data_IF_826832332428
#
_entry.id   IF_826832332428
#
_cell.length_a   1.000
_cell.length_b   1.000
_cell.length_c   1.000
_cell.angle_alpha   90.00
_cell.angle_beta   90.00
_cell.angle_gamma   90.00
#
_symmetry.space_group_name_H-M   'P 1'
#
loop_
_entity.id
_entity.type
_entity.pdbx_description
1 polymer ?
#
# COMPACT_ATOMS: atom_id res chain seq x y z
N UNK A 1 36.42 -7.61 44.69
CA UNK A 1 34.69 -7.50 44.49
C UNK A 1 33.96 -6.03 43.99
N UNK A 2 34.73 -5.47 43.58
CA UNK A 2 34.19 -3.95 43.60
C UNK A 2 33.65 -3.71 42.29
N UNK A 3 34.40 -3.95 41.28
CA UNK A 3 34.23 -3.56 39.59
C UNK A 3 33.11 -4.30 39.24
N UNK A 4 33.25 -5.43 39.55
CA UNK A 4 31.58 -6.33 38.79
C UNK A 4 30.71 -6.16 39.65
N UNK A 5 30.85 -5.71 40.85
CA UNK A 5 29.18 -5.14 41.50
C UNK A 5 29.15 -3.36 40.75
N UNK A 6 29.97 -3.02 41.01
CA UNK A 6 29.60 -1.69 39.74
C UNK A 6 29.01 -1.42 38.31
N UNK A 7 29.89 -2.42 37.88
CA UNK A 7 28.90 -2.48 36.52
C UNK A 7 27.70 -3.03 36.26
N UNK A 8 27.33 -4.07 37.64
CA UNK A 8 25.84 -4.60 37.37
C UNK A 8 25.07 -3.41 37.88
N UNK A 9 25.25 -2.78 39.02
CA UNK A 9 24.33 -1.95 39.49
C UNK A 9 24.28 -0.66 37.97
N UNK A 10 25.30 -0.46 37.25
CA UNK A 10 25.35 0.58 36.19
C UNK A 10 24.37 -0.09 35.37
N UNK A 11 24.37 -1.03 34.57
CA UNK A 11 23.30 -1.80 33.77
C UNK A 11 21.79 -1.74 34.29
N UNK A 12 22.26 -2.04 35.42
CA UNK A 12 20.17 -1.91 36.35
C UNK A 12 19.89 -0.48 35.78
N UNK A 13 20.74 0.55 36.71
CA UNK A 13 20.44 1.85 36.16
C UNK A 13 19.84 2.26 35.32
N UNK A 14 20.51 1.78 34.14
CA UNK A 14 20.60 2.14 32.89
C UNK A 14 19.21 1.67 32.30
N UNK A 15 18.96 0.38 32.50
CA UNK A 15 17.73 -0.58 32.25
C UNK A 15 16.20 0.11 33.17
N UNK A 16 16.68 0.79 34.54
CA UNK A 16 15.26 1.55 35.20
C UNK A 16 15.06 3.02 34.02
N UNK A 17 15.80 3.27 33.83
CA UNK A 17 15.53 4.74 32.75
C UNK A 17 14.17 4.17 31.89
N UNK A 18 12.83 4.54 32.47
CA UNK A 18 11.85 4.63 31.50
C UNK A 18 11.98 5.34 30.28
N UNK A 19 11.72 4.30 29.23
CA UNK A 19 11.63 4.86 27.81
C UNK A 19 10.42 5.28 27.70
N UNK A 20 9.89 6.76 27.95
CA UNK A 20 8.69 7.39 27.62
C UNK A 20 8.78 7.37 26.34
N UNK A 21 8.47 7.00 25.18
CA UNK A 21 7.95 6.90 24.01
C UNK A 21 7.19 8.04 23.99
N UNK A 22 7.41 9.65 23.71
CA UNK A 22 6.44 10.51 23.80
C UNK A 22 5.79 10.49 22.34
N UNK A 23 4.60 10.17 22.97
CA UNK A 23 3.99 9.87 21.23
C UNK A 23 4.14 11.69 20.49
N UNK A 24 4.43 11.48 19.34
CA UNK A 24 4.42 12.76 18.64
C UNK A 24 3.32 13.26 18.72
N UNK A 25 3.45 14.62 17.86
CA UNK A 25 2.14 15.53 18.19
C UNK A 25 0.96 14.92 17.37
N UNK A 26 -0.32 14.44 17.47
CA UNK A 26 -1.49 13.65 16.60
C UNK A 26 -1.08 14.37 15.40
N UNK A 27 -1.31 13.82 14.14
CA UNK A 27 -0.64 13.79 12.81
C UNK A 27 -2.18 14.90 12.60
N UNK A 28 -2.22 15.59 11.75
CA UNK A 28 -3.31 17.02 11.06
C UNK A 28 -3.85 15.74 10.32
N UNK A 29 -5.59 15.53 10.09
CA UNK A 29 -6.22 15.11 9.71
C UNK A 29 -6.46 15.47 8.68
N UNK A 30 -6.77 14.76 7.65
CA UNK A 30 -7.28 14.76 6.25
C UNK A 30 -8.64 15.47 6.14
N UNK A 31 -9.07 16.31 4.96
CA UNK A 31 -10.39 16.46 4.66
C UNK A 31 -11.11 16.13 3.66
N UNK A 32 -12.18 15.38 3.24
CA UNK A 32 -12.30 14.52 2.10
C UNK A 32 -13.98 15.71 1.74
N UNK A 33 -14.05 16.25 0.77
CA UNK A 33 -15.75 16.95 0.68
C UNK A 33 -15.69 16.59 -0.96
N UNK A 34 -17.23 16.36 -1.52
CA UNK A 34 -17.62 15.96 -2.95
C UNK A 34 -18.80 15.74 -2.99
N UNK A 35 -19.60 15.39 -3.92
CA UNK A 35 -20.70 14.70 -3.97
C UNK A 35 -21.12 13.46 -3.98
N UNK A 36 -22.27 13.06 -3.80
CA UNK A 36 -22.35 11.32 -4.09
C UNK A 36 -23.41 10.90 -4.68
N UNK A 37 -23.23 10.01 -5.79
CA UNK A 37 -24.62 9.85 -6.23
C UNK A 37 -24.40 8.20 -6.08
N UNK A 38 -25.90 7.60 -6.42
CA UNK A 38 -25.77 6.32 -6.42
C UNK A 38 -26.55 5.81 -7.80
N UNK A 39 -26.09 5.15 -8.55
CA UNK A 39 -26.75 4.29 -9.60
C UNK A 39 -26.76 5.85 -10.54
N UNK A 40 -25.67 7.13 -10.57
CA UNK A 40 -25.70 8.37 -10.84
C UNK A 40 -27.14 9.29 -10.89
N UNK A 41 -27.76 8.55 -9.76
CA UNK A 41 -28.58 9.65 -9.32
C UNK A 41 -28.19 10.23 -8.14
N UNK A 42 -28.19 11.30 -7.65
CA UNK A 42 -28.02 12.39 -6.47
C UNK A 42 -28.72 11.43 -5.18
N UNK A 43 -28.05 11.58 -4.23
CA UNK A 43 -28.63 10.42 -2.69
C UNK A 43 -29.40 11.65 -2.30
N UNK A 44 -30.05 10.56 -1.45
CA UNK A 44 -31.46 11.59 -0.05
C UNK A 44 -30.00 11.88 0.87
N UNK A 45 -31.05 13.45 1.41
CA UNK A 45 -30.59 13.53 3.02
C UNK A 45 -30.09 12.75 3.78
N UNK A 46 -29.09 12.16 4.54
CA UNK A 46 -28.70 11.41 5.81
C UNK A 46 -28.27 9.70 5.13
N UNK A 47 -27.67 10.35 4.15
CA UNK A 47 -27.14 8.70 3.45
C UNK A 47 -25.69 8.48 3.85
N UNK A 48 -25.36 7.34 4.64
CA UNK A 48 -23.83 7.17 5.43
C UNK A 48 -23.18 7.40 4.20
N UNK A 49 -21.79 7.93 4.76
CA UNK A 49 -20.54 7.84 3.53
C UNK A 49 -19.44 7.29 5.00
N UNK A 50 -19.10 6.34 4.58
CA UNK A 50 -18.04 6.01 5.20
C UNK A 50 -16.52 5.80 4.50
N UNK A 51 -15.36 5.80 5.58
CA UNK A 51 -14.00 5.75 5.26
C UNK A 51 -13.35 4.70 6.08
N UNK A 52 -12.94 3.70 5.58
CA UNK A 52 -12.10 2.67 6.44
C UNK A 52 -10.80 3.10 6.39
N UNK A 53 -9.70 2.91 7.00
CA UNK A 53 -8.63 3.37 7.16
C UNK A 53 -8.04 2.18 8.07
N UNK A 54 -7.51 1.35 7.96
CA UNK A 54 -7.12 0.04 8.48
C UNK A 54 -8.36 -1.24 9.07
N UNK A 55 -8.23 -0.68 10.48
CA UNK A 55 -9.66 -1.63 11.01
C UNK A 55 -10.66 -0.18 11.66
N UNK A 56 -10.24 0.71 11.64
CA UNK A 56 -11.07 2.16 12.06
C UNK A 56 -11.93 2.11 10.74
N UNK A 57 -13.28 2.82 11.26
CA UNK A 57 -14.05 3.27 10.06
C UNK A 57 -14.29 4.54 10.64
N UNK A 58 -14.59 5.75 10.04
CA UNK A 58 -14.94 7.16 9.98
C UNK A 58 -16.43 7.21 9.45
N UNK A 59 -17.12 7.82 9.57
CA UNK A 59 -18.82 8.21 9.50
C UNK A 59 -19.15 9.80 9.00
N UNK A 60 -19.61 9.71 8.23
CA UNK A 60 -20.39 11.17 7.87
C UNK A 60 -21.81 10.92 7.49
N UNK A 61 -23.04 12.00 6.99
CA UNK A 61 -24.15 11.64 6.48
C UNK A 61 -24.17 13.08 5.52
N UNK A 62 -24.85 12.73 4.26
CA UNK A 62 -24.95 13.62 3.50
C UNK A 62 -26.16 14.67 3.68
N UNK A 63 -25.40 16.21 3.20
CA UNK A 63 -27.02 16.98 3.37
C UNK A 63 -26.73 17.50 1.55
N UNK A 64 -27.75 17.68 0.99
CA UNK A 64 -28.16 18.17 -0.59
C UNK A 64 -27.22 16.95 -1.41
N UNK A 65 -27.48 15.75 -1.14
CA UNK A 65 -25.85 15.12 -1.96
C UNK A 65 -24.71 15.53 -1.85
N UNK A 66 -24.33 16.09 -0.66
CA UNK A 66 -22.71 16.46 -0.66
C UNK A 66 -22.16 15.79 0.68
N UNK A 67 -21.26 15.38 0.68
CA UNK A 67 -20.13 15.08 2.23
C UNK A 67 -19.46 16.01 2.58
N UNK A 68 -19.15 15.57 3.76
CA UNK A 68 -18.02 16.15 4.35
C UNK A 68 -17.67 15.17 5.04
N UNK A 69 -16.16 14.77 5.22
CA UNK A 69 -15.88 13.72 6.45
C UNK A 69 -13.96 14.38 6.42
N UNK A 70 -13.88 14.21 7.83
CA UNK A 70 -12.56 14.81 8.26
C UNK A 70 -11.80 13.38 8.93
N UNK A 71 -10.53 12.95 8.36
CA UNK A 71 -10.60 11.82 8.58
C UNK A 71 -8.20 11.74 9.26
N UNK A 72 -8.54 10.82 10.47
CA UNK A 72 -7.26 10.94 11.06
C UNK A 72 -6.49 10.29 9.85
N UNK A 73 -4.39 11.67 9.69
CA UNK A 73 -3.61 11.40 8.97
C UNK A 73 -3.34 9.96 9.71
N UNK A 74 -2.84 8.82 8.68
CA UNK A 74 -1.85 8.16 8.70
C UNK A 74 -1.20 7.55 7.40
N UNK A 75 0.14 8.46 7.15
CA UNK A 75 1.03 8.64 5.78
C UNK A 75 1.24 7.40 5.26
N UNK A 76 0.39 6.34 5.52
CA UNK A 76 1.10 4.88 4.75
C UNK A 76 0.02 4.16 4.46
N UNK A 77 -1.45 4.49 4.86
CA UNK A 77 -2.33 3.34 4.57
C UNK A 77 -3.79 3.87 3.70
N UNK A 78 -4.12 3.04 3.11
CA UNK A 78 -4.82 3.31 1.73
C UNK A 78 -6.47 3.57 2.59
N UNK A 79 -7.14 4.26 2.15
CA UNK A 79 -8.29 5.00 2.69
C UNK A 79 -9.63 4.64 1.37
N UNK A 80 -10.68 3.67 2.06
CA UNK A 80 -11.59 2.72 1.21
C UNK A 80 -12.80 3.82 1.69
N UNK A 81 -13.33 4.42 0.41
CA UNK A 81 -14.58 4.79 0.94
C UNK A 81 -15.55 3.84 0.12
N UNK A 82 -17.22 4.30 1.44
CA UNK A 82 -18.15 3.57 1.46
C UNK A 82 -19.45 4.64 1.49
N UNK A 83 -20.42 3.91 0.57
CA UNK A 83 -21.76 4.75 0.36
C UNK A 83 -23.11 3.62 0.92
N UNK A 84 -23.43 4.03 1.95
CA UNK A 84 -24.73 2.95 2.61
C UNK A 84 -24.06 1.41 2.51
N UNK A 85 -22.79 1.60 3.13
CA UNK A 85 -21.96 0.06 3.15
C UNK A 85 -21.51 -0.64 2.28
N UNK A 86 -21.69 -0.38 1.06
CA UNK A 86 -21.71 -0.44 -0.30
C UNK A 86 -20.01 0.23 -1.24
N UNK A 87 -18.93 -0.40 -1.56
CA UNK A 87 -17.61 0.29 -1.69
C UNK A 87 -17.60 0.48 -2.78
N UNK A 88 -16.88 1.97 -2.97
CA UNK A 88 -17.16 2.53 -4.27
C UNK A 88 -16.28 2.63 -5.02
N UNK A 89 -15.19 1.76 -4.81
CA UNK A 89 -13.90 1.18 -5.69
C UNK A 89 -12.80 2.48 -5.91
N UNK A 90 -13.03 3.48 -4.87
CA UNK A 90 -12.04 4.63 -4.78
C UNK A 90 -11.10 4.53 -3.43
N UNK A 91 -10.13 3.84 -3.77
CA UNK A 91 -9.05 4.33 -2.81
C UNK A 91 -8.03 5.50 -3.04
N UNK A 92 -7.10 5.92 -1.55
CA UNK A 92 -6.47 6.96 -1.56
C UNK A 92 -5.50 6.95 -0.93
N UNK A 93 -4.17 7.26 -0.99
CA UNK A 93 -3.06 7.72 0.15
C UNK A 93 -2.60 8.75 -0.05
N UNK A 94 -3.58 9.79 1.44
CA UNK A 94 -3.24 11.32 0.99
C UNK A 94 -2.41 11.60 1.99
N UNK A 95 -1.81 13.08 1.51
CA UNK A 95 -0.69 13.48 3.04
C UNK A 95 -1.24 14.17 3.69
N UNK A 96 -1.06 13.83 5.23
CA UNK A 96 -1.53 15.09 5.64
C UNK A 96 -1.88 16.32 5.99
N UNK A 97 -3.07 16.76 6.20
CA UNK A 97 -3.25 18.14 6.62
C UNK A 97 -3.95 18.49 5.30
N UNK A 98 -3.96 17.50 4.22
CA UNK A 98 -4.53 17.64 2.84
C UNK A 98 -6.06 18.19 2.87
N UNK A 99 -6.59 19.02 2.01
CA UNK A 99 -7.76 19.48 1.77
C UNK A 99 -8.09 18.30 0.34
N UNK A 100 -9.18 17.33 0.02
CA UNK A 100 -9.39 16.67 -1.24
C UNK A 100 -10.70 17.01 -1.71
N UNK A 101 -10.84 17.88 -2.91
CA UNK A 101 -12.10 17.24 -3.30
C UNK A 101 -12.29 16.14 -4.05
N UNK A 102 -13.61 15.44 -3.59
CA UNK A 102 -13.51 13.91 -3.63
C UNK A 102 -14.99 13.74 -3.99
N UNK A 103 -15.57 13.26 -5.30
CA UNK A 103 -16.85 13.06 -5.42
C UNK A 103 -16.73 11.30 -5.16
N UNK A 104 -17.98 11.02 -4.89
CA UNK A 104 -18.40 9.39 -4.99
C UNK A 104 -19.21 8.83 -5.56
N UNK A 105 -19.11 7.89 -6.19
CA UNK A 105 -20.44 6.99 -7.34
C UNK A 105 -20.35 6.18 -7.03
N UNK A 106 -21.47 5.25 -6.54
CA UNK A 106 -21.77 3.56 -6.00
C UNK A 106 -22.76 3.41 -6.77
N UNK A 107 -22.21 2.19 -7.92
CA UNK A 107 -23.79 1.34 -8.73
C UNK A 107 -24.30 -0.01 -7.90
N UNK A 108 -25.36 0.60 -7.25
CA UNK A 108 -25.90 -1.13 -7.00
C UNK A 108 -26.68 -2.03 -7.78
N UNK A 109 -25.98 -2.94 -8.11
CA UNK A 109 -26.78 -4.00 -8.79
C UNK A 109 -27.53 -4.56 -8.18
N UNK A 110 -28.72 -4.18 -8.33
CA UNK A 110 -29.63 -4.80 -7.65
C UNK A 110 -30.37 -6.00 -8.82
N UNK A 111 -29.35 -7.04 -8.37
CA UNK A 111 -29.58 -8.58 -8.62
C UNK A 111 -31.63 -8.55 -8.98
N UNK A 112 -31.86 -7.96 -9.67
CA UNK A 112 -33.79 -7.97 -9.79
C UNK A 112 -33.82 -9.91 -9.77
N UNK A 113 -33.88 -10.69 -8.54
CA UNK A 113 -34.57 -11.90 -8.71
C UNK A 113 -35.88 -11.56 -9.63
N UNK A 114 -35.91 -11.99 -10.39
CA UNK A 114 -36.91 -12.43 -11.39
C UNK A 114 -37.47 -13.49 -10.26
N UNK A 115 -38.25 -12.97 -9.27
CA UNK A 115 -39.53 -13.96 -8.63
C UNK A 115 -40.76 -13.79 -9.99
N UNK A 116 -40.42 -14.98 -10.76
CA UNK A 116 -41.42 -15.44 -11.49
C UNK A 116 -42.79 -15.98 -10.39
N UNK A 117 -43.88 -14.40 -10.59
CA UNK A 117 -44.79 -14.72 -9.64
C UNK A 117 -45.87 -15.66 -10.47
N UNK A 118 -45.71 -17.15 -9.58
CA UNK A 118 -46.47 -17.90 -10.13
C UNK A 118 -47.12 -18.21 -8.96
N UNK A 119 -48.12 -17.43 -9.01
CA UNK A 119 -50.03 -17.90 -7.96
C UNK A 119 -49.60 -19.63 -7.87
N UNK A 120 -49.73 -19.72 -6.34
CA UNK A 120 -49.77 -21.17 -5.74
C UNK A 120 -50.56 -20.81 -4.45
N UNK A 121 -51.30 -21.00 -3.68
CA UNK A 121 -51.65 -21.19 -2.60
C UNK A 121 -51.02 -22.74 -2.16
N UNK A 122 -50.28 -22.69 -0.67
CA UNK A 122 -49.82 -24.15 0.02
C UNK A 122 -48.97 -24.05 0.57
N UNK A 123 -48.87 -24.36 1.85
CA UNK A 123 -47.94 -24.35 3.05
C UNK A 123 -46.85 -25.43 2.72
N UNK A 124 -45.35 -24.61 3.08
CA UNK A 124 -44.46 -25.89 3.37
C UNK A 124 -43.07 -25.22 3.71
N UNK A 125 -42.84 -25.62 4.73
CA UNK A 125 -41.47 -25.47 5.21
C UNK A 125 -39.68 -25.55 4.25
N UNK A 126 -38.90 -25.00 4.53
CA UNK A 126 -38.05 -25.05 5.07
C UNK A 126 -37.32 -25.22 3.21
N UNK A 127 -36.11 -24.69 3.27
CA UNK A 127 -34.63 -25.21 2.66
C UNK A 127 -34.07 -24.49 1.66
N UNK A 128 -32.62 -23.91 2.28
CA UNK A 128 -31.46 -23.76 1.47
C UNK A 128 -31.68 -22.59 0.28
N UNK A 129 -30.69 -21.32 0.84
CA UNK A 129 -30.37 -20.62 -0.48
C UNK A 129 -29.15 -21.20 -0.76
N UNK A 130 -29.47 -21.37 -2.26
CA UNK A 130 -27.50 -22.08 -2.89
C UNK A 130 -27.65 -20.67 -3.76
N UNK A 131 -26.09 -20.37 -3.44
CA UNK A 131 -25.28 -19.26 -4.29
C UNK A 131 -24.90 -19.42 -5.36
N UNK A 132 -25.75 -18.82 -6.34
CA UNK A 132 -25.71 -18.69 -7.77
C UNK A 132 -24.11 -18.39 -8.14
N UNK A 133 -23.11 -19.65 -8.66
CA UNK A 133 -22.28 -19.47 -9.29
C UNK A 133 -22.05 -18.90 -10.71
N UNK A 134 -21.94 -17.68 -10.59
CA UNK A 134 -21.85 -16.82 -12.10
C UNK A 134 -20.75 -17.59 -12.74
N UNK A 135 -21.36 -18.62 -13.23
CA UNK A 135 -20.68 -18.66 -14.29
C UNK A 135 -20.56 -18.12 -15.59
N UNK A 136 -18.91 -17.99 -15.91
CA UNK A 136 -18.28 -16.34 -16.60
C UNK A 136 -18.99 -17.76 -18.06
N UNK A 137 -19.66 -16.62 -19.55
CA UNK A 137 -20.32 -17.19 -20.34
C UNK A 137 -19.69 -16.51 -21.34
N UNK A 138 -18.31 -15.33 -21.37
CA UNK A 138 -17.77 -15.04 -22.59
C UNK A 138 -16.38 -15.77 -22.63
N UNK A 139 -16.09 -17.19 -23.32
CA UNK A 139 -14.53 -16.92 -23.42
C UNK A 139 -14.27 -15.98 -24.84
N UNK A 140 -12.85 -15.42 -24.83
CA UNK A 140 -12.76 -14.59 -26.05
C UNK A 140 -12.14 -15.29 -26.73
N UNK A 141 -12.08 -14.92 -27.85
CA UNK A 141 -11.81 -15.46 -29.21
C UNK A 141 -10.78 -14.72 -30.18
N UNK A 142 -10.12 -14.99 -31.17
CA UNK A 142 -9.66 -13.87 -32.66
C UNK A 142 -10.71 -13.08 -33.38
N UNK A 143 -12.03 -13.34 -32.92
CA UNK A 143 -12.91 -12.17 -33.42
C UNK A 143 -13.80 -11.47 -32.15
N UNK A 144 -13.52 -10.17 -33.11
CA UNK A 144 -14.52 -9.50 -32.26
C UNK A 144 -15.52 -9.68 -31.20
N UNK A 145 -15.32 -9.40 -30.10
CA UNK A 145 -17.07 -9.32 -28.94
C UNK A 145 -16.99 -7.85 -28.39
N UNK A 146 -18.37 -7.60 -29.10
CA UNK A 146 -18.77 -6.59 -28.29
C UNK A 146 -19.52 -6.77 -27.19
N UNK A 147 -18.98 -5.74 -25.95
CA UNK A 147 -19.67 -4.95 -25.08
C UNK A 147 -19.97 -4.31 -24.41
N UNK A 148 -21.20 -3.81 -24.18
CA UNK A 148 -21.89 -2.57 -23.76
C UNK A 148 -21.29 -2.65 -22.63
N UNK A 149 -20.38 -1.51 -21.75
CA UNK A 149 -20.01 -1.57 -20.63
C UNK A 149 -20.10 0.00 -20.06
N UNK A 150 -21.76 -0.08 -18.95
CA UNK A 150 -21.83 1.34 -18.33
C UNK A 150 -20.48 1.59 -17.32
N UNK A 151 -20.56 2.61 -16.59
CA UNK A 151 -19.09 3.60 -15.90
C UNK A 151 -19.32 2.50 -14.54
N UNK A 152 -19.13 2.08 -13.58
CA UNK A 152 -18.43 1.36 -12.59
C UNK A 152 -18.92 0.13 -12.70
N UNK A 153 -18.96 -0.36 -14.23
CA UNK A 153 -19.27 -1.54 -14.72
C UNK A 153 -18.28 -2.66 -15.15
N UNK A 154 -18.25 -3.74 -15.13
CA UNK A 154 -16.83 -4.48 -15.34
C UNK A 154 -17.83 -5.90 -16.21
N UNK A 155 -17.04 -5.91 -17.12
CA UNK A 155 -17.15 -7.35 -18.03
C UNK A 155 -16.15 -8.44 -17.69
N UNK A 156 -16.90 -9.77 -17.44
CA UNK A 156 -15.98 -10.58 -16.74
C UNK A 156 -15.80 -11.82 -18.63
N UNK A 157 -14.79 -12.18 -18.61
CA UNK A 157 -14.55 -13.25 -19.64
C UNK A 157 -13.26 -13.95 -19.40
N UNK A 158 -12.97 -15.31 -20.19
CA UNK A 158 -12.14 -16.32 -19.87
C UNK A 158 -11.41 -16.27 -20.93
N UNK A 159 -10.00 -15.87 -20.24
CA UNK A 159 -9.41 -16.74 -21.35
C UNK A 159 -7.71 -17.36 -20.78
N UNK A 160 -7.48 -18.60 -21.56
CA UNK A 160 -7.11 -19.31 -20.89
C UNK A 160 -7.02 -20.52 -19.49
N UNK A 161 -8.26 -20.49 -19.29
CA UNK A 161 -9.17 -21.07 -18.20
C UNK A 161 -8.84 -19.74 -17.29
N UNK A 162 -8.37 -18.72 -17.36
CA UNK A 162 -8.51 -17.61 -16.19
C UNK A 162 -9.60 -16.58 -16.60
N UNK A 163 -9.91 -16.25 -15.34
CA UNK A 163 -10.99 -15.56 -15.66
C UNK A 163 -10.51 -13.53 -15.72
N UNK A 164 -10.70 -12.92 -16.42
CA UNK A 164 -10.26 -11.55 -16.53
C UNK A 164 -11.70 -10.89 -16.12
N UNK A 165 -11.42 -9.08 -15.82
CA UNK A 165 -12.72 -8.52 -15.24
C UNK A 165 -11.77 -6.90 -16.43
N UNK A 166 -12.82 -6.43 -17.11
CA UNK A 166 -12.65 -5.36 -17.92
C UNK A 166 -13.73 -4.20 -16.73
N UNK A 167 -13.37 -3.50 -16.62
CA UNK A 167 -13.85 -2.54 -15.79
C UNK A 167 -13.86 -1.00 -16.13
N UNK A 168 -15.28 -0.39 -16.61
CA UNK A 168 -14.80 0.90 -16.96
C UNK A 168 -15.31 1.76 -15.80
N UNK A 169 -13.78 2.93 -15.18
CA UNK A 169 -14.03 3.27 -13.90
C UNK A 169 -14.42 4.81 -14.62
N UNK A 170 -14.66 5.23 -15.80
CA UNK A 170 -15.38 6.64 -15.89
C UNK A 170 -15.28 6.86 -17.03
N UNK A 171 -16.06 7.91 -17.48
CA UNK A 171 -16.51 8.34 -19.04
C UNK A 171 -16.61 9.72 -18.66
N UNK A 172 -15.50 10.79 -19.68
CA UNK A 172 -15.31 11.64 -20.13
C UNK A 172 -15.58 12.18 -21.36
N UNK A 173 -16.54 13.04 -21.60
CA UNK A 173 -16.62 13.38 -23.44
C UNK A 173 -16.89 12.14 -24.41
N UNK A 174 -15.64 11.81 -24.99
CA UNK A 174 -15.00 10.77 -25.69
C UNK A 174 -14.49 9.99 -25.73
N UNK A 175 -14.05 10.24 -23.77
CA UNK A 175 -12.92 9.18 -23.37
C UNK A 175 -13.43 8.12 -22.21
N UNK A 176 -12.90 7.11 -22.30
CA UNK A 176 -12.91 6.28 -21.48
C UNK A 176 -11.65 5.93 -20.61
N UNK A 177 -12.24 5.51 -19.38
CA UNK A 177 -11.06 5.12 -18.17
C UNK A 177 -11.29 3.90 -18.29
N UNK A 178 -10.41 3.28 -18.65
CA UNK A 178 -10.37 1.38 -18.14
C UNK A 178 -9.89 0.72 -17.23
N UNK A 179 -10.29 -0.33 -16.19
CA UNK A 179 -9.06 -1.05 -15.42
C UNK A 179 -9.86 -2.50 -15.55
N UNK A 180 -8.33 -3.52 -16.15
CA UNK A 180 -7.88 -4.56 -16.33
C UNK A 180 -7.76 -4.97 -15.19
N UNK A 181 -8.37 -5.80 -14.50
CA UNK A 181 -8.05 -6.64 -12.76
C UNK A 181 -7.31 -7.64 -12.96
N UNK A 182 -6.90 -8.68 -14.15
CA UNK A 182 -5.47 -9.17 -14.26
C UNK A 182 -4.74 -8.62 -13.97
N UNK A 183 -4.03 -7.48 -14.73
CA UNK A 183 -3.05 -6.74 -14.37
C UNK A 183 -2.45 -5.29 -14.05
N UNK A 184 -3.38 -5.02 -12.94
CA UNK A 184 -3.84 -3.56 -12.26
C UNK A 184 -3.70 -2.58 -13.68
N UNK A 185 -3.79 -2.85 -14.88
CA UNK A 185 -3.59 -1.75 -15.50
C UNK A 185 -4.31 -1.13 -15.83
N UNK A 186 -4.47 0.46 -15.61
CA UNK A 186 -5.57 1.20 -15.85
C UNK A 186 -5.50 2.27 -17.29
N UNK A 187 -6.29 2.18 -17.78
CA UNK A 187 -5.90 2.66 -19.28
C UNK A 187 -6.70 4.03 -19.72
N UNK A 188 -6.41 4.89 -20.29
CA UNK A 188 -7.13 6.21 -20.67
C UNK A 188 -7.50 6.24 -22.26
N UNK A 189 -8.57 5.88 -23.24
CA UNK A 189 -8.89 5.56 -24.63
C UNK A 189 -9.78 6.46 -24.64
N UNK A 190 -9.31 7.28 -26.04
CA UNK A 190 -10.99 7.97 -26.79
C UNK A 190 -11.71 6.99 -27.33
N UNK A 191 -12.36 6.66 -27.96
CA UNK A 191 -13.89 6.04 -29.30
C UNK A 191 -12.53 6.38 -30.37
N UNK A 192 -12.64 5.43 -30.63
CA UNK A 192 -12.02 4.64 -32.08
C UNK A 192 -10.44 4.19 -32.03
N UNK A 193 -10.09 4.38 -30.52
CA UNK A 193 -8.65 4.21 -30.31
C UNK A 193 -8.84 2.28 -29.15
N UNK A 194 -7.73 1.98 -29.93
CA UNK A 194 -7.29 0.32 -29.67
C UNK A 194 -6.38 0.26 -29.28
N UNK A 195 -6.07 -0.36 -28.11
CA UNK A 195 -4.59 -1.10 -27.51
C UNK A 195 -4.58 -2.36 -27.08
N UNK A 196 -3.38 -2.90 -27.15
CA UNK A 196 -3.31 -4.10 -27.10
C UNK A 196 -2.48 -4.33 -25.90
N UNK A 197 -2.94 -4.99 -24.65
CA UNK A 197 -2.29 -5.29 -23.61
C UNK A 197 -2.03 -7.08 -23.28
N UNK A 198 -0.59 -7.16 -22.95
CA UNK A 198 -0.35 -8.44 -22.44
C UNK A 198 -1.23 -9.04 -21.14
N UNK A 199 -1.99 -10.07 -21.18
CA UNK A 199 -2.73 -10.77 -19.92
C UNK A 199 -1.41 -11.98 -19.32
N UNK A 200 -1.04 -12.22 -20.17
CA UNK A 200 -0.32 -13.68 -19.33
C UNK A 200 1.26 -13.19 -20.38
N UNK A 201 2.22 -13.15 -19.70
CA UNK A 201 3.87 -13.07 -20.08
C UNK A 201 4.18 -14.44 -20.78
N UNK A 202 3.45 -15.38 -20.89
CA UNK A 202 4.12 -16.72 -22.07
C UNK A 202 3.28 -16.98 -22.75
N UNK A 203 1.73 -15.89 -23.22
CA UNK A 203 0.99 -16.03 -24.33
C UNK A 203 1.30 -15.79 -25.32
N UNK A 204 1.07 -16.53 -26.12
CA UNK A 204 0.76 -16.21 -27.81
C UNK A 204 0.34 -15.34 -28.27
N UNK A 205 -0.81 -14.62 -27.47
CA UNK A 205 -1.93 -14.00 -27.58
C UNK A 205 -1.40 -12.77 -26.73
N UNK A 206 -2.30 -11.71 -27.18
CA UNK A 206 -2.66 -10.35 -26.72
C UNK A 206 -3.69 -10.07 -27.06
N UNK A 207 -4.22 -9.33 -25.72
CA UNK A 207 -5.86 -8.78 -25.86
C UNK A 207 -5.63 -7.49 -26.33
N UNK A 208 -6.57 -7.35 -27.46
CA UNK A 208 -6.68 -6.14 -28.08
C UNK A 208 -8.06 -5.91 -27.15
N UNK A 209 -8.39 -4.25 -27.16
CA UNK A 209 -8.98 -3.67 -26.30
C UNK A 209 -9.68 -2.41 -27.62
N UNK A 210 -10.99 -2.35 -28.39
CA UNK A 210 -10.77 -0.91 -28.84
C UNK A 210 -12.24 -0.35 -28.55
N UNK A 211 -11.93 1.13 -28.14
CA UNK A 211 -13.36 1.65 -27.73
C UNK A 211 -14.05 2.14 -28.84
N UNK A 212 -14.89 1.48 -29.05
CA UNK A 212 -15.66 1.44 -30.51
C UNK A 212 -16.64 2.99 -30.58
N UNK A 213 -17.30 3.22 -29.47
CA UNK A 213 -18.14 4.55 -29.12
C UNK A 213 -18.00 4.22 -27.46
N UNK A 214 -18.74 5.99 -27.61
CA UNK A 214 -18.71 6.17 -26.15
C UNK A 214 -20.19 7.28 -25.95
N UNK A 215 -21.19 6.96 -24.97
CA UNK A 215 -22.90 7.36 -24.87
C UNK A 215 -22.77 7.79 -23.92
N UNK A 216 -23.16 8.95 -23.76
CA UNK A 216 -23.19 9.37 -21.94
C UNK A 216 -22.21 8.63 -21.17
N UNK A 217 -23.00 7.93 -19.78
CA UNK A 217 -22.04 7.27 -18.98
C UNK A 217 -21.59 5.97 -19.67
N UNK A 218 -21.81 5.07 -20.66
CA UNK A 218 -21.46 4.08 -21.14
C UNK A 218 -20.52 4.06 -22.54
N UNK A 219 -19.35 2.99 -22.50
CA UNK A 219 -18.93 2.20 -23.51
C UNK A 219 -19.36 1.45 -24.30
N UNK A 220 -19.42 1.14 -25.52
CA UNK A 220 -19.38 0.18 -26.55
C UNK A 220 -18.21 -0.51 -26.90
N UNK A 221 -16.89 -1.37 -26.19
CA UNK A 221 -15.83 -2.22 -26.08
C UNK A 221 -15.78 -3.27 -26.63
N UNK A 222 -15.28 -3.14 -27.79
CA UNK A 222 -14.75 -4.56 -28.43
C UNK A 222 -13.34 -5.34 -28.13
N UNK A 223 -13.43 -6.49 -27.56
CA UNK A 223 -12.46 -6.81 -27.39
C UNK A 223 -12.25 -8.46 -28.28
N UNK A 224 -11.08 -8.55 -28.25
CA UNK A 224 -10.16 -10.14 -29.31
C UNK A 224 -8.86 -10.12 -28.92
N UNK A 225 -8.59 -11.96 -29.09
CA UNK A 225 -7.20 -12.37 -28.99
C UNK A 225 -6.09 -12.13 -30.36
N UNK A 226 -5.30 -11.52 -30.03
CA UNK A 226 -3.98 -11.27 -31.31
C UNK A 226 -3.18 -11.64 -31.18
N UNK A 227 -2.83 -12.51 -32.44
CA UNK A 227 -1.29 -13.31 -32.34
C UNK A 227 -0.31 -12.00 -31.49
N UNK A 228 0.65 -12.59 -30.73
CA UNK A 228 1.84 -11.75 -30.48
C UNK A 228 2.65 -11.45 -31.38
N UNK A 229 3.21 -10.65 -32.28
CA UNK A 229 4.18 -10.49 -33.18
C UNK A 229 5.76 -10.84 -33.12
N UNK A 230 6.42 -12.28 -33.57
CA UNK A 230 7.19 -12.83 -33.39
C UNK A 230 8.38 -12.04 -33.09
N UNK A 231 8.73 -10.74 -33.89
CA UNK A 231 9.59 -10.07 -33.18
C UNK A 231 10.21 -9.15 -32.21
N UNK A 232 8.96 -9.62 -31.05
CA UNK A 232 8.74 -9.05 -29.83
C UNK A 232 9.33 -9.84 -29.21
N UNK A 233 9.22 -11.48 -29.51
CA UNK A 233 9.88 -12.51 -28.81
C UNK A 233 11.48 -13.00 -28.37
N UNK A 234 12.18 -12.19 -29.49
CA UNK A 234 13.34 -12.15 -29.59
C UNK A 234 14.08 -11.34 -28.67
N UNK A 235 13.48 -9.99 -28.37
CA UNK A 235 13.81 -8.83 -27.93
C UNK A 235 13.99 -8.97 -26.48
N UNK A 236 12.99 -9.61 -25.70
CA UNK A 236 11.98 -9.94 -24.40
C UNK A 236 13.59 -11.23 -23.93
N UNK A 237 13.65 -12.11 -24.82
CA UNK A 237 14.50 -13.32 -24.99
C UNK A 237 15.98 -12.78 -24.59
N UNK A 238 16.37 -11.76 -25.75
CA UNK A 238 18.01 -11.31 -25.71
C UNK A 238 18.00 -10.47 -23.86
N UNK A 239 17.10 -9.93 -23.91
CA UNK A 239 17.18 -8.91 -22.41
C UNK A 239 17.55 -9.86 -21.43
N UNK A 240 16.83 -11.00 -21.46
CA UNK A 240 16.51 -11.80 -20.07
C UNK A 240 18.20 -12.63 -20.19
N UNK A 241 18.49 -12.94 -21.44
CA UNK A 241 20.29 -13.65 -21.47
C UNK A 241 21.38 -12.78 -21.18
N UNK A 242 21.20 -11.43 -21.49
CA UNK A 242 21.93 -10.27 -20.80
C UNK A 242 22.19 -10.19 -19.35
N UNK A 243 21.09 -10.74 -18.41
CA UNK A 243 21.14 -10.39 -17.33
C UNK A 243 21.66 -11.47 -16.47
N UNK A 244 21.19 -12.52 -17.22
CA UNK A 244 22.41 -13.50 -16.50
C UNK A 244 23.85 -14.13 -16.70
N UNK A 245 24.19 -13.61 -17.66
CA UNK A 245 25.75 -13.33 -17.99
C UNK A 245 26.66 -11.97 -17.10
N UNK A 246 25.65 -11.33 -16.37
CA UNK A 246 26.48 -10.39 -15.68
C UNK A 246 26.75 -10.23 -13.99
N UNK A 247 26.08 -11.31 -13.51
CA UNK A 247 26.38 -12.25 -12.44
C UNK A 247 27.45 -12.70 -11.80
N UNK A 248 28.36 -12.51 -12.85
CA UNK A 248 30.17 -12.96 -12.35
C UNK A 248 30.85 -11.82 -12.95
N UNK A 249 31.75 -11.53 -11.76
CA UNK A 249 32.80 -10.47 -12.24
C UNK A 249 32.08 -8.53 -11.61
N UNK A 250 31.86 -8.28 -10.44
CA UNK A 250 32.03 -7.25 -9.50
C UNK A 250 33.56 -7.76 -8.56
N UNK A 251 34.68 -7.49 -9.10
CA UNK A 251 35.83 -7.13 -8.95
C UNK A 251 35.87 -5.54 -8.01
N UNK A 252 35.97 -5.22 -6.99
CA UNK A 252 36.38 -4.03 -6.16
C UNK A 252 36.86 -3.14 -7.49
N UNK A 253 36.02 -2.17 -7.41
CA UNK A 253 36.54 -0.75 -7.68
C UNK A 253 35.91 0.52 -7.11
N UNK A 254 36.10 1.12 -6.12
CA UNK A 254 36.01 2.49 -5.71
C UNK A 254 35.58 3.62 -7.20
N UNK A 255 34.30 4.35 -6.22
CA UNK A 255 34.03 5.58 -7.12
C UNK A 255 33.45 5.70 -7.91
N UNK A 256 31.54 5.90 -7.38
CA UNK A 256 30.84 7.25 -7.45
C UNK A 256 29.30 7.18 -7.00
N UNK A 257 29.62 7.69 -6.07
CA UNK A 257 28.21 7.63 -4.95
C UNK A 257 27.53 9.07 -5.49
N UNK A 258 27.12 9.82 -6.59
CA UNK A 258 27.08 10.79 -6.76
C UNK A 258 25.65 10.93 -7.44
N UNK A 259 24.72 9.63 -7.80
CA UNK A 259 23.58 9.74 -8.91
C UNK A 259 22.69 9.15 -7.85
N UNK A 260 22.82 9.01 -6.90
CA UNK A 260 21.08 8.53 -6.30
C UNK A 260 20.73 9.32 -5.08
N UNK A 261 20.11 10.79 -5.93
CA UNK A 261 19.54 12.02 -5.41
C UNK A 261 18.52 12.63 -5.64
N UNK A 262 17.34 11.67 -6.62
CA UNK A 262 15.98 11.91 -7.08
C UNK A 262 15.13 10.91 -6.40
N UNK A 263 15.36 10.64 -4.99
CA UNK A 263 14.00 9.37 -4.57
C UNK A 263 13.97 9.80 -3.11
N UNK A 264 13.88 10.88 -2.39
CA UNK A 264 14.04 11.00 -0.87
C UNK A 264 12.81 12.26 -0.45
N UNK A 265 12.00 11.77 -0.95
CA UNK A 265 10.44 12.74 -0.71
C UNK A 265 10.22 11.94 0.45
N UNK A 266 10.93 12.02 1.65
CA UNK A 266 10.60 12.07 2.68
C UNK A 266 11.39 11.64 3.92
N UNK A 267 11.90 13.05 3.98
CA UNK A 267 13.00 13.35 5.36
C UNK A 267 12.03 13.05 6.57
N UNK A 268 13.45 12.12 7.27
CA UNK A 268 12.88 11.58 8.07
C UNK A 268 12.71 13.18 9.29
N UNK A 269 11.43 12.92 9.92
CA UNK A 269 11.38 14.38 10.78
C UNK A 269 12.42 14.92 11.97
N UNK A 270 13.18 15.71 12.36
CA UNK A 270 14.30 16.41 12.42
C UNK A 270 14.43 16.22 13.67
N UNK A 271 13.28 15.74 14.50
CA UNK A 271 12.80 15.45 16.07
C UNK A 271 13.86 13.69 16.55
N UNK A 272 13.88 12.96 15.30
CA UNK A 272 14.76 11.58 15.42
C UNK A 272 15.85 11.85 15.63
N UNK A 273 16.31 12.58 14.63
CA UNK A 273 18.20 13.08 14.78
C UNK A 273 18.12 13.60 16.05
N UNK A 274 17.61 14.48 16.41
CA UNK A 274 17.60 14.96 17.90
C UNK A 274 17.99 14.21 18.96
N UNK A 275 17.13 13.26 19.26
CA UNK A 275 17.09 12.18 19.84
C UNK A 275 18.57 11.55 19.83
N UNK A 276 18.67 10.43 19.03
CA UNK A 276 19.98 10.09 18.68
C UNK A 276 21.44 10.47 18.66
N UNK A 277 21.22 11.85 18.71
CA UNK A 277 22.25 12.81 18.81
C UNK A 277 22.45 12.70 20.81
N UNK A 278 21.52 12.85 21.58
CA UNK A 278 21.83 12.53 22.56
C UNK A 278 22.00 11.47 23.45
N UNK A 279 20.98 10.09 22.49
CA UNK A 279 21.71 8.89 23.22
C UNK A 279 23.46 8.68 22.44
N UNK A 280 24.07 8.94 21.27
CA UNK A 280 25.46 9.37 21.36
C UNK A 280 25.96 10.21 22.24
N UNK A 281 25.95 11.12 22.78
CA UNK A 281 26.36 12.32 24.10
C UNK A 281 26.73 11.41 24.97
N UNK A 282 25.51 10.95 25.46
CA UNK A 282 25.58 9.96 26.72
C UNK A 282 26.38 8.96 27.05
N UNK A 283 26.76 8.31 25.39
CA UNK A 283 27.25 6.40 25.68
C UNK A 283 28.38 7.43 25.18
N UNK A 284 29.28 8.23 24.76
CA UNK A 284 30.56 8.99 24.94
C UNK A 284 31.17 9.32 26.39
N UNK A 285 30.13 9.54 27.14
CA UNK A 285 30.46 9.77 28.52
C UNK A 285 30.08 9.25 29.59
N UNK A 286 29.50 7.66 29.39
CA UNK A 286 29.92 6.61 30.13
C UNK A 286 31.65 6.11 29.94
N UNK A 287 31.80 6.11 28.49
CA UNK A 287 32.72 5.43 28.07
C UNK A 287 34.03 5.92 28.36
N UNK A 288 33.91 7.28 28.41
CA UNK A 288 34.90 8.03 28.94
C UNK A 288 35.00 8.40 30.89
N UNK A 289 33.88 7.57 31.54
CA UNK A 289 34.33 7.56 32.72
C UNK A 289 34.74 6.22 32.89
N UNK A 290 34.06 5.34 32.05
CA UNK A 290 35.21 4.26 32.55
C UNK A 290 36.17 3.56 32.35
N UNK A 291 36.68 4.50 31.00
CA UNK A 291 38.22 5.20 31.09
C UNK A 291 38.91 5.22 32.24
N UNK A 292 38.16 6.94 32.89
CA UNK A 292 38.42 7.43 33.85
C UNK A 292 38.99 6.83 35.25
N UNK A 293 38.11 5.52 35.60
CA UNK A 293 37.93 4.88 36.43
C UNK A 293 38.96 3.21 36.32
N UNK A 294 38.77 3.11 35.17
CA UNK A 294 40.42 2.05 34.84
C UNK A 294 41.19 2.40 35.19
N UNK A 295 41.98 3.81 34.56
CA UNK A 295 43.14 5.16 34.63
C UNK A 295 43.39 5.04 36.33
N UNK A 296 42.80 5.16 37.20
CA UNK A 296 42.63 5.56 38.76
C UNK A 296 42.47 4.18 39.79
N UNK A 297 42.40 3.06 39.08
CA UNK A 297 42.10 1.60 39.33
C UNK A 297 43.78 1.13 39.51
N UNK A 298 44.05 1.33 38.44
CA UNK A 298 45.66 1.00 38.00
C UNK A 298 46.67 1.72 39.10
N UNK A 299 46.33 2.80 39.05
CA UNK A 299 46.95 3.56 40.09
C UNK A 299 47.22 3.35 41.99
N UNK A 300 45.39 2.95 42.25
CA UNK A 300 45.35 2.31 43.39
C UNK A 300 46.61 0.57 43.76
N UNK A 301 46.33 0.01 42.41
CA UNK A 301 46.87 -1.37 42.89
C UNK A 301 48.56 -0.91 42.70
N UNK A 302 48.56 -0.27 42.07
CA UNK A 302 50.16 0.02 42.49
C UNK A 302 51.25 0.62 43.42
N UNK A 303 50.11 1.41 44.23
CA UNK A 303 50.54 1.99 45.42
C UNK A 303 50.66 0.69 46.56
N UNK A 304 49.31 0.03 46.46
CA UNK A 304 49.13 -1.45 46.53
C UNK A 304 50.06 -2.26 46.91
N UNK A 305 50.56 -2.78 46.05
CA UNK A 305 51.89 -3.45 45.98
C UNK A 305 53.09 -2.91 46.14
N UNK A 306 53.17 -1.62 46.11
CA UNK A 306 54.22 -1.13 47.18
C UNK A 306 54.42 -1.50 47.98
N UNK A 307 53.33 -1.10 48.60
CA UNK A 307 53.60 -1.29 50.42
C UNK A 307 53.23 -2.46 50.87
N UNK A 308 52.61 -3.50 49.63
CA UNK A 308 53.08 -5.03 50.60
C UNK A 308 54.63 -5.40 49.69
N UNK A 309 55.09 -5.19 48.92
CA UNK A 309 56.47 -5.56 48.85
C UNK A 309 57.89 -4.61 49.50
N UNK A 310 57.03 -3.81 50.50
CA UNK A 310 58.23 -2.50 51.07
C UNK A 310 58.25 -2.78 51.85
N UNK A 311 57.26 -3.79 53.24
CA UNK A 311 57.75 -4.02 54.36
C UNK A 311 58.31 -5.09 54.81
N UNK A 312 59.20 -5.86 53.46
CA UNK A 312 60.01 -7.44 54.17
C UNK A 312 60.81 -7.24 54.69
N UNK A 313 61.82 -6.15 54.88
CA UNK A 313 63.36 -6.57 55.38
C UNK A 313 64.20 -5.73 55.98
N UNK A 314 63.49 -6.09 57.13
CA UNK A 314 63.88 -5.15 58.40
C UNK A 314 64.28 -6.07 60.33
N UNK A 315 64.34 -7.69 59.54
CA UNK A 315 64.71 -8.41 60.86
C UNK A 315 65.86 -9.39 60.58
N UNK A 316 66.84 -8.79 60.81
CA UNK A 316 68.04 -9.56 60.94
C UNK A 316 69.31 -8.80 61.28
N UNK A 317 69.36 -8.52 62.34
CA UNK A 317 70.45 -7.75 62.98
C UNK A 317 70.45 -8.73 64.24
N UNK A 318 70.71 -9.69 64.85
CA UNK A 318 70.80 -10.03 65.93
C UNK A 318 72.24 -10.81 66.17
#
# INVERSE_FOLDING_TARGET
MKIKCIFTILIMLVLLIPISIAEGPPATPVRFDGTVTVNGEAVEDGTVVSVKIGDENVDTQTINSRYSIQVPSNNEEEYIFYVSGVETGRHIVPNSGSYIPFDLSVIIITTSDSGSSGDNSGGGSGGGGGGGSSTVTNVLTEEYQSFQISINRGKAFQFDDEKHIVTVNGVSGNTVKLNLDSEDAIFSMSSGETKEVDLQANSDYLLSINVESVSGSTANILLKLVLRPESVIEDEKKAIGEIIETESVIEDKDNSFAAITGAFAGLPDLSILQNIYFIIAVFIIVVVLLFMFNKSAKLYIKQALRKAFSGGNDKTKK
#
